data_IF_627592450180
#
_entry.id   IF_627592450180
#
_cell.length_a   1.000
_cell.length_b   1.000
_cell.length_c   1.000
_cell.angle_alpha   90.00
_cell.angle_beta   90.00
_cell.angle_gamma   90.00
#
_symmetry.space_group_name_H-M   'P 1'
#
loop_
_entity.id
_entity.type
_entity.pdbx_description
1 polymer ?
#
# COMPACT_ATOMS: atom_id res chain seq x y z
N UNK A 1 -82.44 4.09 44.58
CA UNK A 1 -82.96 5.38 45.40
C UNK A 1 -82.49 6.80 45.27
N UNK A 2 -82.30 7.66 44.28
CA UNK A 2 -82.05 8.99 44.26
C UNK A 2 -80.10 9.21 43.67
N UNK A 3 -79.99 9.71 42.55
CA UNK A 3 -79.33 10.31 42.48
C UNK A 3 -80.02 12.02 42.46
N UNK A 4 -79.04 13.03 43.18
CA UNK A 4 -79.15 14.41 42.94
C UNK A 4 -77.48 14.73 42.81
N UNK A 5 -77.06 15.22 41.53
CA UNK A 5 -77.00 16.49 40.98
C UNK A 5 -75.90 17.41 41.22
N UNK A 6 -75.20 17.90 40.14
CA UNK A 6 -74.27 18.94 39.24
C UNK A 6 -74.28 20.39 40.21
N UNK A 7 -73.16 20.86 40.30
CA UNK A 7 -72.89 22.10 40.37
C UNK A 7 -71.41 22.04 39.90
N UNK A 8 -70.96 23.06 39.27
CA UNK A 8 -69.55 23.25 38.84
C UNK A 8 -69.85 24.98 39.13
N UNK A 9 -68.80 25.79 39.32
CA UNK A 9 -67.84 25.95 37.91
C UNK A 9 -66.91 27.15 38.41
N UNK A 10 -65.80 26.87 36.97
CA UNK A 10 -65.22 27.42 36.55
C UNK A 10 -64.04 28.24 37.26
N UNK A 11 -62.75 28.80 37.05
CA UNK A 11 -61.98 28.68 35.69
C UNK A 11 -60.81 29.54 35.99
N UNK A 12 -59.55 28.62 35.01
CA UNK A 12 -58.40 29.32 34.57
C UNK A 12 -57.10 29.56 35.74
N UNK A 13 -56.21 29.88 34.50
CA UNK A 13 -55.05 30.30 34.96
C UNK A 13 -53.36 28.82 35.08
N UNK A 14 -53.11 28.55 34.10
CA UNK A 14 -51.64 28.49 33.94
C UNK A 14 -50.63 27.43 34.72
N UNK A 15 -50.35 26.55 34.01
CA UNK A 15 -48.88 25.82 34.19
C UNK A 15 -47.93 26.46 33.70
N UNK A 16 -47.25 27.23 34.74
CA UNK A 16 -45.83 27.36 34.61
C UNK A 16 -44.96 26.48 35.34
N UNK A 17 -43.95 24.97 34.59
CA UNK A 17 -43.57 24.38 35.59
C UNK A 17 -41.96 25.38 35.54
N UNK A 18 -41.54 24.94 36.87
CA UNK A 18 -39.87 24.30 37.32
C UNK A 18 -39.37 25.36 37.32
N UNK A 19 -38.42 25.51 38.43
CA UNK A 19 -37.27 26.44 38.65
C UNK A 19 -35.50 25.74 38.90
N UNK A 20 -35.05 26.95 38.46
CA UNK A 20 -33.74 27.77 39.25
C UNK A 20 -32.08 26.44 38.85
N UNK A 21 -31.69 26.91 37.99
CA UNK A 21 -30.29 26.41 37.55
C UNK A 21 -29.79 26.10 38.92
N UNK A 22 -28.30 25.14 38.92
CA UNK A 22 -27.29 25.41 39.59
C UNK A 22 -25.72 26.05 38.89
N UNK A 23 -25.45 26.36 39.21
CA UNK A 23 -23.83 27.00 39.01
C UNK A 23 -23.29 25.36 39.10
N UNK A 24 -22.04 25.11 38.00
CA UNK A 24 -21.14 24.05 38.18
C UNK A 24 -20.38 24.28 37.18
N UNK A 25 -18.97 24.24 37.12
CA UNK A 25 -18.18 24.65 36.31
C UNK A 25 -17.25 23.62 35.23
N UNK A 26 -16.49 23.84 34.59
CA UNK A 26 -15.20 23.27 33.87
C UNK A 26 -15.23 22.65 32.97
N UNK A 27 -14.76 22.25 32.39
CA UNK A 27 -14.44 21.44 31.21
C UNK A 27 -14.96 21.63 29.41
N UNK A 28 -13.99 21.98 28.63
CA UNK A 28 -14.25 21.01 27.92
C UNK A 28 -14.96 22.05 26.53
N UNK A 29 -14.67 22.98 25.31
CA UNK A 29 -15.05 22.86 24.48
C UNK A 29 -15.61 22.36 23.61
N UNK A 30 -16.79 21.42 23.74
CA UNK A 30 -17.40 20.32 23.13
C UNK A 30 -17.23 21.02 21.87
N UNK A 31 -16.60 20.70 20.68
CA UNK A 31 -16.81 21.29 19.17
C UNK A 31 -17.95 20.15 18.93
N UNK A 32 -19.13 21.33 18.21
CA UNK A 32 -20.35 21.12 17.63
C UNK A 32 -19.96 19.47 17.07
N UNK A 33 -20.76 18.64 17.12
CA UNK A 33 -21.24 17.23 16.35
C UNK A 33 -20.76 17.42 15.11
N UNK A 34 -20.55 18.15 14.32
CA UNK A 34 -20.44 18.37 12.67
C UNK A 34 -18.92 18.37 12.80
N UNK A 35 -17.73 19.04 13.88
CA UNK A 35 -16.79 19.66 13.62
C UNK A 35 -15.94 18.21 13.94
N UNK A 36 -16.44 17.97 14.68
CA UNK A 36 -15.90 16.51 15.21
C UNK A 36 -15.98 15.24 14.24
N UNK A 37 -16.87 15.46 13.76
CA UNK A 37 -16.98 14.09 12.28
C UNK A 37 -16.36 14.77 11.27
N UNK A 38 -15.32 15.70 10.72
CA UNK A 38 -15.23 16.29 9.97
C UNK A 38 -13.32 15.93 10.24
N UNK A 39 -13.08 16.26 11.48
CA UNK A 39 -12.15 16.38 12.13
C UNK A 39 -11.52 14.73 12.14
N UNK A 40 -12.74 13.61 12.41
CA UNK A 40 -12.26 12.02 12.65
C UNK A 40 -12.31 11.72 11.16
N UNK A 41 -12.60 12.11 10.29
CA UNK A 41 -11.94 12.28 8.53
C UNK A 41 -10.60 12.81 7.90
N UNK A 42 -10.43 13.93 8.87
CA UNK A 42 -9.37 14.47 8.44
C UNK A 42 -8.36 14.14 9.05
N UNK A 43 -8.37 13.40 10.52
CA UNK A 43 -6.90 12.34 11.15
C UNK A 43 -7.49 10.95 10.29
N UNK A 44 -7.90 10.89 9.49
CA UNK A 44 -7.33 9.77 9.16
C UNK A 44 -6.11 9.39 8.03
N UNK A 45 -4.94 10.05 8.73
CA UNK A 45 -3.69 10.17 8.08
C UNK A 45 -3.57 8.87 7.19
N UNK A 46 -3.53 9.57 5.62
CA UNK A 46 -3.79 8.08 4.34
C UNK A 46 -2.36 7.70 4.41
N UNK A 47 -2.41 6.62 4.23
CA UNK A 47 -1.10 4.97 3.73
C UNK A 47 -0.73 6.08 2.55
N UNK A 48 0.68 5.85 3.41
CA UNK A 48 2.14 6.39 2.38
C UNK A 48 2.51 5.42 2.42
N UNK A 49 3.16 4.87 0.66
CA UNK A 49 4.34 4.09 0.60
C UNK A 49 5.99 4.93 0.71
N UNK A 50 6.46 5.17 2.13
CA UNK A 50 7.81 5.46 1.60
C UNK A 50 9.10 5.23 0.86
N UNK A 51 9.52 3.97 2.34
CA UNK A 51 10.83 3.28 0.98
C UNK A 51 10.67 1.92 0.52
N UNK A 52 11.33 1.62 -0.67
CA UNK A 52 11.05 0.30 -1.47
C UNK A 52 12.63 0.40 -2.03
N UNK A 53 12.79 -1.27 -1.52
CA UNK A 53 13.78 -1.74 -2.17
C UNK A 53 14.14 -2.92 -2.79
N UNK A 54 14.51 -2.98 -3.70
CA UNK A 54 16.05 -2.27 -4.34
C UNK A 54 15.47 -1.24 -5.13
N UNK A 55 16.29 0.14 -4.95
CA UNK A 55 15.93 1.18 -5.43
C UNK A 55 15.60 0.84 -7.09
N UNK A 56 14.79 2.10 -7.92
CA UNK A 56 14.49 2.25 -8.87
C UNK A 56 15.81 2.39 -9.85
N UNK A 57 15.69 1.04 -10.79
CA UNK A 57 16.99 1.55 -11.68
C UNK A 57 18.65 0.24 -11.28
N UNK A 58 17.93 -0.42 -10.01
CA UNK A 58 18.96 -1.03 -9.20
C UNK A 58 19.23 -2.30 -10.22
N UNK A 59 20.65 -2.55 -10.14
CA UNK A 59 21.48 -3.92 -10.86
C UNK A 59 21.56 -5.03 -9.45
N UNK A 60 20.14 -6.27 -10.16
CA UNK A 60 20.72 -6.93 -8.83
C UNK A 60 21.57 -8.36 -9.59
N UNK A 61 21.73 -9.05 -8.56
CA UNK A 61 22.78 -9.82 -9.10
C UNK A 61 22.62 -11.17 -8.20
N UNK A 62 21.05 -11.48 -8.86
CA UNK A 62 20.60 -12.63 -7.94
C UNK A 62 19.15 -12.52 -8.59
N UNK A 63 19.36 -13.64 -9.08
CA UNK A 63 17.45 -14.52 -9.87
C UNK A 63 16.23 -14.37 -8.29
N UNK A 64 16.36 -14.25 -7.66
CA UNK A 64 15.60 -14.59 -6.85
C UNK A 64 15.94 -13.03 -5.40
N UNK A 65 15.63 -11.87 -6.29
CA UNK A 65 16.07 -10.92 -5.37
C UNK A 65 15.13 -10.78 -4.38
N UNK A 66 15.00 -10.02 -2.98
CA UNK A 66 14.13 -9.86 -1.92
C UNK A 66 13.54 -8.20 -2.12
N UNK A 67 12.23 -7.87 -2.53
CA UNK A 67 12.09 -6.82 -2.71
C UNK A 67 11.66 -6.46 -1.34
N UNK A 68 11.46 -5.28 -0.23
CA UNK A 68 10.95 -4.55 0.86
C UNK A 68 10.62 -3.21 0.30
N UNK A 69 9.10 -2.99 1.21
CA UNK A 69 8.18 -2.23 0.90
C UNK A 69 8.35 -1.61 2.49
N UNK A 70 7.97 0.26 2.85
CA UNK A 70 7.93 0.57 4.14
C UNK A 70 6.66 1.29 4.15
N UNK A 71 5.41 1.03 4.90
CA UNK A 71 4.35 1.97 4.31
C UNK A 71 4.09 2.41 5.73
N UNK A 72 3.87 4.04 5.79
CA UNK A 72 3.64 5.08 7.04
C UNK A 72 2.39 5.55 7.12
N UNK A 73 2.02 5.94 8.11
CA UNK A 73 0.61 6.96 8.22
C UNK A 73 -0.67 5.92 8.16
N UNK A 74 -1.80 5.96 9.18
CA UNK A 74 -2.91 5.18 9.02
C UNK A 74 -2.44 4.06 10.01
N UNK A 75 -3.27 3.36 10.27
CA UNK A 75 -4.09 2.04 10.31
C UNK A 75 -2.84 0.76 10.44
N UNK A 76 -1.88 0.78 11.09
CA UNK A 76 -0.87 -0.39 11.15
C UNK A 76 -1.97 -1.65 12.13
N UNK A 77 -1.74 -2.87 11.22
CA UNK A 77 -0.45 -3.08 10.73
C UNK A 77 -1.01 -3.79 9.19
N UNK A 78 -0.06 -2.86 7.98
CA UNK A 78 -0.29 -3.44 6.87
C UNK A 78 -0.33 -4.23 6.40
N UNK A 79 -1.09 -4.71 5.28
CA UNK A 79 -1.51 -6.01 4.19
C UNK A 79 -0.13 -5.62 3.10
N UNK A 80 0.76 -5.88 2.57
CA UNK A 80 1.94 -6.00 1.05
C UNK A 80 1.24 -6.81 0.43
N UNK A 81 1.22 -6.25 -1.14
CA UNK A 81 1.15 -7.05 -2.59
C UNK A 81 2.09 -6.52 -3.46
N UNK A 82 3.17 -7.20 -3.25
CA UNK A 82 4.05 -6.86 -4.35
C UNK A 82 3.53 -7.36 -6.09
N UNK A 83 4.29 -6.98 -7.16
CA UNK A 83 3.51 -7.63 -8.19
C UNK A 83 4.94 -7.10 -9.13
N UNK A 84 5.33 -7.57 -10.00
CA UNK A 84 6.69 -7.83 -10.57
C UNK A 84 6.24 -8.14 -12.45
N UNK A 85 6.34 -7.09 -13.73
CA UNK A 85 6.76 -7.67 -15.14
C UNK A 85 7.67 -7.45 -15.87
N UNK A 86 8.20 -8.43 -16.10
CA UNK A 86 9.03 -8.19 -17.35
C UNK A 86 9.00 -6.94 -18.77
N UNK A 87 10.63 -6.63 -18.87
CA UNK A 87 10.43 -5.59 -20.12
C UNK A 87 9.78 -6.76 -20.67
N UNK A 88 9.38 -6.29 -22.21
CA UNK A 88 8.65 -7.13 -23.42
C UNK A 88 9.83 -7.22 -23.97
N UNK A 89 10.55 -6.31 -24.54
CA UNK A 89 11.71 -6.74 -25.28
C UNK A 89 13.15 -7.07 -24.62
N UNK A 90 13.25 -7.24 -23.47
CA UNK A 90 14.47 -8.24 -22.98
C UNK A 90 15.94 -7.22 -23.11
N UNK A 91 15.70 -5.91 -23.48
CA UNK A 91 16.48 -4.34 -23.02
C UNK A 91 15.89 -3.38 -22.60
N UNK A 92 16.31 -2.47 -22.73
CA UNK A 92 16.25 -0.79 -21.70
C UNK A 92 15.51 -0.46 -22.67
N UNK A 93 14.14 -1.14 -22.75
CA UNK A 93 13.14 -0.32 -23.46
C UNK A 93 12.30 1.05 -23.34
N UNK A 94 12.46 1.55 -23.53
CA UNK A 94 12.28 3.48 -23.54
C UNK A 94 10.49 3.33 -23.11
N UNK A 95 9.80 2.19 -23.11
CA UNK A 95 8.42 1.83 -23.06
C UNK A 95 8.19 2.23 -21.46
N UNK A 96 6.99 2.75 -20.86
CA UNK A 96 6.71 3.59 -19.53
C UNK A 96 6.55 1.67 -19.34
N UNK A 97 7.30 1.47 -17.80
CA UNK A 97 7.29 0.60 -16.94
C UNK A 97 5.93 0.11 -16.16
N UNK A 98 4.26 1.28 -16.60
CA UNK A 98 3.04 0.92 -16.17
C UNK A 98 2.94 -0.25 -17.39
N UNK A 99 3.03 -0.10 -18.67
CA UNK A 99 2.61 -0.79 -20.02
C UNK A 99 2.90 -1.93 -19.97
N UNK A 100 4.13 -2.40 -19.20
CA UNK A 100 4.54 -3.99 -19.37
C UNK A 100 3.72 -5.26 -18.02
N UNK A 101 3.22 -4.36 -17.58
CA UNK A 101 2.26 -5.50 -16.91
C UNK A 101 0.76 -5.61 -17.07
N UNK A 102 0.47 -4.50 -18.95
CA UNK A 102 -0.60 -4.58 -19.65
C UNK A 102 -0.72 -5.35 -20.75
N UNK A 103 0.17 -5.39 -21.32
CA UNK A 103 -0.35 -6.27 -22.38
C UNK A 103 0.08 -8.09 -22.53
N UNK A 104 -0.56 -8.84 -21.98
CA UNK A 104 -0.79 -10.12 -22.06
C UNK A 104 0.49 -10.64 -21.02
N UNK A 105 1.24 -10.34 -20.54
CA UNK A 105 2.38 -10.30 -19.25
C UNK A 105 1.36 -10.29 -17.83
N UNK A 106 1.26 -11.76 -17.40
CA UNK A 106 0.47 -12.03 -16.02
C UNK A 106 1.55 -11.54 -15.18
N UNK A 107 1.43 -10.43 -14.34
CA UNK A 107 2.51 -10.54 -13.25
C UNK A 107 3.13 -11.15 -12.31
N UNK A 108 3.97 -11.09 -12.36
CA UNK A 108 4.65 -12.19 -11.08
C UNK A 108 4.35 -11.58 -9.99
N UNK A 109 3.51 -11.98 -8.95
CA UNK A 109 2.89 -11.74 -8.00
C UNK A 109 3.13 -12.21 -6.76
N UNK A 110 3.42 -11.77 -5.04
CA UNK A 110 3.40 -12.53 -3.97
C UNK A 110 1.76 -13.15 -3.57
N UNK A 111 1.15 -12.33 -3.73
CA UNK A 111 -0.13 -12.68 -3.37
C UNK A 111 -0.28 -11.78 -1.98
N UNK A 112 -1.39 -10.79 -1.54
CA UNK A 112 -1.33 -10.73 -0.37
C UNK A 112 -0.73 -11.17 0.96
N UNK A 113 0.46 -10.42 1.21
CA UNK A 113 1.02 -11.28 2.52
C UNK A 113 0.53 -11.30 3.41
N UNK A 114 0.97 -11.56 5.00
CA UNK A 114 0.43 -11.86 6.40
C UNK A 114 0.71 -9.88 6.57
N UNK A 115 -0.43 -9.64 7.69
CA UNK A 115 -0.15 -8.42 8.42
C UNK A 115 1.38 -7.95 8.99
N UNK A 116 1.70 -6.64 8.58
CA UNK A 116 3.62 -6.84 9.17
C UNK A 116 4.39 -7.50 8.26
N UNK A 117 4.14 -7.92 7.03
CA UNK A 117 5.23 -8.69 6.71
C UNK A 117 5.06 -7.63 5.13
N UNK A 118 6.78 -6.76 5.23
CA UNK A 118 6.83 -6.13 4.25
C UNK A 118 7.49 -6.31 3.56
N UNK A 119 8.51 -7.95 3.01
CA UNK A 119 9.62 -7.80 2.64
C UNK A 119 8.97 -9.40 2.09
N UNK A 120 9.34 -9.39 0.30
CA UNK A 120 9.04 -11.00 0.06
C UNK A 120 10.10 -11.36 -1.09
N UNK A 121 10.71 -12.62 -0.89
CA UNK A 121 11.08 -12.86 -2.19
C UNK A 121 10.58 -13.32 -3.09
N UNK A 122 11.68 -13.15 -3.97
CA UNK A 122 10.37 -13.64 -5.56
C UNK A 122 11.31 -15.07 -5.82
N UNK A 123 10.50 -16.12 -6.75
CA UNK A 123 10.54 -17.42 -6.69
C UNK A 123 11.52 -17.84 -7.32
N UNK A 124 12.36 -18.74 -7.17
CA UNK A 124 13.34 -19.28 -8.02
C UNK A 124 12.38 -19.62 -9.56
N UNK A 125 13.06 -19.26 -10.39
CA UNK A 125 12.80 -19.48 -12.06
C UNK A 125 11.50 -18.51 -12.72
N UNK A 126 11.84 -17.34 -11.64
CA UNK A 126 10.76 -16.45 -12.32
C UNK A 126 11.53 -15.23 -12.83
N UNK A 127 12.42 -15.22 -12.62
CA UNK A 127 13.56 -13.95 -13.19
C UNK A 127 14.48 -14.48 -14.09
N UNK A 128 14.89 -14.19 -15.21
CA UNK A 128 15.85 -14.32 -16.28
C UNK A 128 17.23 -12.99 -15.77
N UNK A 129 18.52 -13.91 -16.53
CA UNK A 129 19.50 -12.54 -16.52
C UNK A 129 19.48 -12.04 -17.45
N UNK A 130 19.95 -10.50 -17.43
CA UNK A 130 20.14 -9.57 -17.92
C UNK A 130 18.51 -8.95 -18.63
N UNK A 131 17.74 -9.43 -17.62
CA UNK A 131 16.34 -8.57 -18.26
C UNK A 131 15.73 -7.92 -17.18
N UNK A 132 15.28 -6.62 -17.76
CA UNK A 132 14.96 -6.20 -16.96
C UNK A 132 13.05 -6.16 -16.45
N UNK A 133 13.07 -5.54 -15.36
CA UNK A 133 11.49 -5.52 -14.56
C UNK A 133 11.28 -4.65 -13.87
N UNK A 134 10.09 -4.30 -14.32
CA UNK A 134 8.89 -3.17 -13.57
C UNK A 134 8.47 -4.10 -12.21
N UNK A 135 8.53 -3.30 -11.35
CA UNK A 135 7.52 -3.92 -10.20
C UNK A 135 6.99 -2.89 -9.18
N UNK A 136 6.02 -3.09 -8.04
CA UNK A 136 5.68 -1.95 -7.44
C UNK A 136 5.24 -3.08 -6.17
N UNK A 137 4.19 -1.94 -5.11
CA UNK A 137 3.80 -2.50 -4.43
C UNK A 137 2.54 -1.69 -3.78
N UNK A 138 0.96 -2.52 -3.15
CA UNK A 138 0.24 -2.35 -2.82
C UNK A 138 0.22 -2.29 -1.44
N UNK A 139 -0.14 -1.51 -0.78
CA UNK A 139 -0.73 -1.57 0.57
C UNK A 139 -1.62 -0.81 1.04
N UNK A 140 -3.20 -1.58 1.42
CA UNK A 140 -4.73 -1.74 1.24
C UNK A 140 -4.98 -0.99 0.19
N UNK A 141 -5.70 0.43 0.15
CA UNK A 141 -5.52 0.82 -1.18
C UNK A 141 -4.97 1.39 -1.97
N UNK A 142 -3.65 1.61 -1.62
CA UNK A 142 -2.67 2.55 -1.90
C UNK A 142 -1.70 2.04 -2.68
N UNK A 143 -1.38 2.52 -4.09
CA UNK A 143 -0.66 1.63 -4.61
C UNK A 143 0.58 2.35 -5.23
N UNK A 144 1.85 1.95 -4.84
CA UNK A 144 3.10 2.70 -5.47
C UNK A 144 3.47 3.29 -6.97
N UNK A 145 3.98 3.93 -7.40
CA UNK A 145 4.33 4.04 -8.63
C UNK A 145 5.60 2.96 -8.70
N UNK A 146 5.41 2.75 -10.16
CA UNK A 146 6.37 1.51 -10.47
C UNK A 146 7.96 1.91 -10.62
N UNK A 147 8.41 0.85 -9.75
CA UNK A 147 10.45 1.14 -10.26
C UNK A 147 11.13 0.44 -10.93
N UNK A 148 11.98 0.16 -11.34
CA UNK A 148 12.82 -0.73 -12.39
C UNK A 148 13.52 -1.56 -11.75
N UNK A 149 14.26 -2.78 -11.64
CA UNK A 149 15.17 -3.52 -11.51
C UNK A 149 15.81 -4.06 -12.70
N UNK A 150 16.85 -4.41 -12.92
CA UNK A 150 17.79 -4.98 -13.68
C UNK A 150 18.75 -6.11 -13.16
N UNK A 151 18.56 -7.10 -13.77
CA UNK A 151 19.44 -8.43 -13.50
C UNK A 151 20.55 -8.39 -14.44
N UNK A 152 21.80 -8.80 -13.17
CA UNK A 152 22.39 -8.67 -13.98
C UNK A 152 22.99 -9.45 -15.53
N UNK A 153 23.78 -8.74 -16.44
CA UNK A 153 24.09 -10.03 -17.71
C UNK A 153 24.50 -11.11 -16.85
N UNK A 154 24.33 -12.45 -17.01
CA UNK A 154 24.85 -13.65 -15.85
C UNK A 154 26.31 -14.02 -16.98
N UNK A 155 27.38 -13.56 -16.37
CA UNK A 155 28.41 -14.12 -17.23
C UNK A 155 28.12 -15.68 -16.22
N UNK A 156 28.18 -17.23 -16.51
CA UNK A 156 27.94 -18.75 -16.30
C UNK A 156 29.24 -18.55 -15.09
N UNK A 157 28.81 -19.12 -14.08
CA UNK A 157 29.52 -19.49 -12.97
C UNK A 157 31.24 -19.80 -13.34
N UNK A 158 31.14 -20.82 -14.50
CA UNK A 158 32.42 -21.33 -14.91
C UNK A 158 33.02 -19.99 -15.71
N UNK A 159 32.96 -19.38 -15.75
CA UNK A 159 33.39 -18.48 -16.98
C UNK A 159 34.40 -16.95 -15.80
N UNK A 160 33.69 -17.45 -14.35
CA UNK A 160 34.55 -16.96 -13.57
C UNK A 160 36.08 -17.63 -12.80
N UNK A 161 36.22 -18.88 -13.41
CA UNK A 161 37.25 -19.78 -12.99
C UNK A 161 38.40 -19.91 -14.39
N UNK A 162 38.32 -19.03 -15.21
CA UNK A 162 39.17 -19.20 -16.35
C UNK A 162 40.30 -18.77 -15.95
N UNK A 163 41.78 -19.30 -15.95
CA UNK A 163 42.70 -18.59 -15.39
C UNK A 163 43.13 -17.35 -16.59
N UNK A 164 44.19 -16.08 -16.37
CA UNK A 164 43.73 -15.22 -16.85
C UNK A 164 44.97 -15.79 -17.85
N UNK A 165 44.83 -16.05 -19.31
CA UNK A 165 45.72 -17.03 -19.93
C UNK A 165 44.79 -17.28 -21.39
N UNK A 166 43.37 -18.20 -20.72
CA UNK A 166 42.28 -18.68 -21.47
C UNK A 166 41.61 -18.05 -22.48
N UNK A 167 42.25 -16.83 -23.43
CA UNK A 167 41.94 -16.25 -24.32
C UNK A 167 42.06 -16.85 -25.46
N UNK A 168 42.37 -17.65 -26.15
CA UNK A 168 42.59 -18.39 -27.82
C UNK A 168 40.98 -18.79 -28.25
N UNK A 169 41.26 -18.31 -29.63
CA UNK A 169 40.91 -19.29 -30.66
C UNK A 169 38.92 -19.31 -30.51
N UNK A 170 38.10 -18.70 -31.07
CA UNK A 170 37.27 -18.43 -32.23
C UNK A 170 37.54 -18.88 -33.45
N UNK A 171 37.71 -20.15 -33.44
CA UNK A 171 37.77 -20.68 -34.56
C UNK A 171 36.71 -20.12 -35.91
N UNK A 172 37.29 -18.91 -36.94
CA UNK A 172 36.42 -19.40 -38.08
C UNK A 172 36.19 -20.45 -38.91
N UNK A 173 34.33 -20.86 -38.72
CA UNK A 173 34.18 -21.89 -40.26
C UNK A 173 33.51 -21.24 -40.86
N UNK A 174 33.72 -20.91 -42.06
CA UNK A 174 32.43 -20.97 -43.21
C UNK A 174 31.94 -21.02 -43.61
#
# INVERSE_FOLDING_TARGET
MKVPEEAAPADNAVRDQNPQAPDSGGEGEALPSGAARAEALDAAALTVVEDMWPLNGAQVGSLTPTLVAHATNGTAPYTYLFSLCASPDGEESASDPSTWCSQGNLPISSGYLPAGVNTWKVPAGKLKWGTTYAWQVTVGAVTSAYRVLVTRRGSPPWERSLPPGARTARSFIR
#
